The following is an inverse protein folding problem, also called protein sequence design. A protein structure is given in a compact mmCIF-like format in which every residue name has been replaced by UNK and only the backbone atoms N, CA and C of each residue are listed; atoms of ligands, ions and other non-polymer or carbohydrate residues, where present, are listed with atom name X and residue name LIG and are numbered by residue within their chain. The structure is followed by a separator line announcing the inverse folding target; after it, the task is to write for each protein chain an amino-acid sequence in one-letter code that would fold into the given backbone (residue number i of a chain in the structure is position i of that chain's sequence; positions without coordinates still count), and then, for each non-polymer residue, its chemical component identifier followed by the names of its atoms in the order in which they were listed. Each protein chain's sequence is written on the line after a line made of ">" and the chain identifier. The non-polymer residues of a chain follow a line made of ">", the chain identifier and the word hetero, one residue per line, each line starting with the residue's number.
data_IF_941925428937
#
_entry.id   IF_941925428937
#
_cell.length_a   1.000
_cell.length_b   1.000
_cell.length_c   1.000
_cell.angle_alpha   90.00
_cell.angle_beta   90.00
_cell.angle_gamma   90.00
#
_symmetry.space_group_name_H-M   'P 1'
#
loop_
_entity.id
_entity.type
_entity.pdbx_description
1 polymer ?
#
# COMPACT_ATOMS: atom_id res chain seq x y z
N UNK A 1 11.00 8.21 2.09
CA UNK A 1 10.08 7.59 3.36
C UNK A 1 10.98 8.73 3.97
N UNK A 2 9.97 9.52 4.77
CA UNK A 2 10.06 10.18 6.30
C UNK A 2 10.45 9.73 7.37
N UNK A 3 10.95 10.27 8.71
CA UNK A 3 11.49 9.10 9.58
C UNK A 3 10.54 8.17 10.43
N UNK A 4 8.93 9.16 10.30
CA UNK A 4 7.31 8.66 10.75
C UNK A 4 7.31 7.59 9.78
N UNK A 5 7.39 7.60 8.65
CA UNK A 5 6.99 6.60 7.86
C UNK A 5 8.04 5.09 7.80
N UNK A 6 9.52 6.04 8.04
CA UNK A 6 9.81 4.34 8.35
C UNK A 6 9.83 3.70 9.84
N UNK A 7 9.05 4.37 10.68
CA UNK A 7 8.83 3.70 12.38
C UNK A 7 7.42 2.64 11.74
N UNK A 8 6.67 3.58 11.12
CA UNK A 8 5.75 2.47 10.70
C UNK A 8 5.46 1.64 9.66
N UNK A 9 6.69 1.71 8.93
CA UNK A 9 6.69 0.29 8.23
C UNK A 9 7.43 -0.39 8.88
N UNK A 10 8.85 -0.23 9.87
CA UNK A 10 9.08 -1.14 11.00
C UNK A 10 8.13 -1.48 11.90
N UNK A 11 7.11 -0.87 12.10
CA UNK A 11 5.95 -1.57 12.80
C UNK A 11 4.91 -2.59 12.61
N UNK A 12 5.33 -2.49 11.24
CA UNK A 12 4.13 -3.41 10.52
C UNK A 12 4.96 -4.45 9.63
N UNK A 13 5.88 -4.15 9.17
CA UNK A 13 6.71 -5.54 8.64
C UNK A 13 7.52 -6.50 9.29
N UNK A 14 7.95 -5.43 10.51
CA UNK A 14 9.42 -6.07 11.40
C UNK A 14 10.53 -6.37 10.87
N UNK A 15 10.03 -5.75 9.36
CA UNK A 15 11.66 -5.17 8.37
C UNK A 15 12.75 -4.45 9.42
N UNK A 16 13.89 -4.34 8.94
CA UNK A 16 14.60 -3.03 9.01
C UNK A 16 13.83 -2.20 8.53
N UNK A 17 14.45 -0.85 9.27
CA UNK A 17 13.95 0.25 8.68
C UNK A 17 14.47 1.37 7.57
N UNK A 18 13.31 1.15 6.40
CA UNK A 18 13.70 1.42 4.71
C UNK A 18 14.16 0.17 4.31
N UNK A 19 14.20 -0.88 4.72
CA UNK A 19 14.25 -1.85 3.73
C UNK A 19 12.97 -1.87 3.00
N UNK A 20 13.77 -2.72 1.63
CA UNK A 20 12.51 -3.42 0.95
C UNK A 20 12.91 -4.61 0.14
N UNK A 21 11.43 -5.29 0.01
CA UNK A 21 10.88 -6.50 -0.30
C UNK A 21 11.11 -6.78 -1.56
N UNK A 22 11.93 -6.97 -2.57
CA UNK A 22 11.96 -6.89 -4.05
C UNK A 22 11.68 -8.06 -4.57
N UNK A 23 10.80 -8.22 -5.91
CA UNK A 23 10.16 -9.89 -6.08
C UNK A 23 10.30 -8.92 -7.79
N UNK A 24 10.91 -9.86 -8.59
CA UNK A 24 11.15 -10.23 -10.02
C UNK A 24 10.41 -11.31 -10.75
N UNK A 25 9.43 -10.82 -11.62
CA UNK A 25 8.56 -12.15 -12.05
C UNK A 25 8.58 -11.63 -13.80
N UNK A 26 8.58 -12.40 -14.30
CA UNK A 26 8.42 -12.06 -15.53
C UNK A 26 8.93 -10.95 -16.76
N UNK A 27 10.47 -10.49 -16.30
CA UNK A 27 10.51 -9.42 -16.96
C UNK A 27 10.26 -8.00 -15.73
N UNK A 28 9.21 -7.86 -15.12
CA UNK A 28 8.69 -6.97 -14.00
C UNK A 28 9.04 -7.37 -12.64
N UNK A 29 9.38 -6.12 -12.22
CA UNK A 29 9.67 -5.86 -11.02
C UNK A 29 8.80 -5.29 -10.27
N UNK A 30 8.68 -5.46 -8.74
CA UNK A 30 7.57 -4.53 -7.65
C UNK A 30 8.64 -4.53 -6.89
N UNK A 31 8.73 -3.50 -5.44
CA UNK A 31 8.64 -3.21 -4.38
C UNK A 31 7.67 -3.46 -3.62
N UNK A 32 8.06 -3.63 -2.64
CA UNK A 32 6.73 -3.92 -1.30
C UNK A 32 7.61 -3.56 0.13
N UNK A 33 7.36 -3.28 1.00
CA UNK A 33 7.81 -3.12 2.41
C UNK A 33 8.43 -4.16 3.26
N UNK A 34 7.93 -5.30 3.14
CA UNK A 34 7.71 -6.04 3.75
C UNK A 34 7.25 -7.35 3.31
N UNK A 35 7.73 -8.47 3.75
CA UNK A 35 6.80 -9.80 3.79
C UNK A 35 6.76 -10.64 5.03
N UNK A 36 5.48 -11.05 5.09
CA UNK A 36 5.29 -12.11 6.47
C UNK A 36 5.53 -13.01 5.84
N UNK A 37 5.80 -14.21 6.79
CA UNK A 37 6.10 -15.35 6.37
C UNK A 37 5.43 -16.29 6.99
N UNK A 38 4.58 -15.81 8.22
CA UNK A 38 3.71 -16.72 8.74
C UNK A 38 1.90 -17.45 8.02
N UNK A 39 1.70 -15.99 7.19
CA UNK A 39 0.44 -16.06 6.28
C UNK A 39 1.16 -15.69 4.86
N UNK A 40 2.16 -15.67 4.00
CA UNK A 40 2.36 -15.80 3.44
C UNK A 40 2.09 -14.54 2.27
N UNK A 41 2.33 -13.14 2.97
CA UNK A 41 1.34 -11.98 2.59
C UNK A 41 2.79 -10.62 2.30
N UNK A 42 2.53 -10.39 0.92
CA UNK A 42 3.34 -9.70 0.59
C UNK A 42 2.68 -7.65 1.27
N UNK A 43 3.62 -7.28 2.24
CA UNK A 43 2.73 -5.69 2.37
C UNK A 43 3.40 -4.82 2.14
N UNK A 44 2.62 -4.02 2.15
CA UNK A 44 2.66 -2.29 1.58
C UNK A 44 2.22 -1.50 2.89
N UNK A 45 3.17 -0.69 3.03
CA UNK A 45 2.48 0.64 3.89
C UNK A 45 2.43 1.97 3.55
N UNK A 46 1.71 2.58 4.18
CA UNK A 46 0.91 4.01 3.71
C UNK A 46 0.81 4.86 5.00
N UNK A 47 2.06 5.60 5.44
CA UNK A 47 1.85 6.19 6.51
C UNK A 47 1.14 7.42 6.50
N UNK A 48 1.06 7.96 7.76
CA UNK A 48 0.00 9.25 7.34
C UNK A 48 0.10 10.33 6.36
N UNK A 49 -0.83 11.01 6.14
CA UNK A 49 -0.62 12.26 5.70
C UNK A 49 -1.25 12.08 3.85
N UNK A 50 -2.11 11.24 3.99
CA UNK A 50 -2.20 10.81 2.52
C UNK A 50 -3.76 11.27 2.63
N UNK A 51 -5.08 11.06 3.74
CA UNK A 51 -6.40 11.38 3.63
C UNK A 51 -6.63 12.71 3.67
N UNK A 52 -5.82 13.66 3.72
CA UNK A 52 -5.84 15.05 3.54
C UNK A 52 -6.23 15.49 1.95
N UNK A 53 -5.85 14.55 1.08
CA UNK A 53 -5.69 14.73 -0.23
C UNK A 53 -7.01 14.55 -1.23
N UNK A 54 -7.85 13.53 -0.01
CA UNK A 54 -9.26 13.04 -1.11
C UNK A 54 -10.28 13.91 -0.11
N UNK A 55 -11.55 14.25 -0.66
CA UNK A 55 -12.48 14.59 -0.33
C UNK A 55 -13.90 13.98 0.08
N UNK A 56 -14.43 14.75 0.57
CA UNK A 56 -15.35 13.79 1.61
C UNK A 56 -16.45 12.46 0.93
N UNK A 57 -16.24 12.57 -0.96
CA UNK A 57 -16.97 11.61 -1.28
C UNK A 57 -15.67 10.15 -1.47
N UNK A 58 -14.58 10.73 -0.67
CA UNK A 58 -13.45 9.91 -1.21
C UNK A 58 -12.37 9.74 -2.29
N UNK A 59 -12.94 10.87 -2.77
CA UNK A 59 -12.46 10.96 -4.28
C UNK A 59 -10.78 11.52 -4.21
N UNK A 60 -9.95 11.17 -5.02
CA UNK A 60 -8.80 12.32 -4.91
C UNK A 60 -9.12 14.28 -5.24
N UNK A 61 -8.69 15.00 -4.53
CA UNK A 61 -9.07 16.55 -4.59
C UNK A 61 -8.43 16.21 -6.38
N UNK A 62 -9.04 17.98 -7.04
CA UNK A 62 -8.25 17.92 -8.40
C UNK A 62 -6.91 18.23 -8.46
N UNK A 63 -6.32 18.79 -7.22
CA UNK A 63 -4.51 19.09 -7.40
C UNK A 63 -3.77 17.54 -6.71
N UNK A 64 -4.69 16.68 -6.80
CA UNK A 64 -3.77 15.49 -6.11
C UNK A 64 -3.82 14.25 -7.05
N UNK A 65 -2.14 14.50 -8.02
CA UNK A 65 -2.03 13.09 -8.64
C UNK A 65 -1.72 12.14 -7.90
N UNK A 66 -1.54 12.03 -6.33
CA UNK A 66 -0.91 10.99 -5.93
C UNK A 66 -1.90 9.43 -6.39
N UNK A 67 -3.39 9.89 -6.43
CA UNK A 67 -4.10 8.75 -6.48
C UNK A 67 -3.70 7.39 -8.10
N UNK A 68 -3.45 8.36 -9.05
CA UNK A 68 -2.82 7.55 -10.19
C UNK A 68 -1.70 6.79 -9.48
N UNK A 69 -1.13 7.27 -8.97
CA UNK A 69 0.00 6.96 -8.30
C UNK A 69 -0.03 5.10 -7.54
N UNK A 70 -0.92 5.75 -6.68
CA UNK A 70 -0.90 4.03 -6.06
C UNK A 70 -1.66 3.29 -6.92
N UNK A 71 -2.99 3.52 -7.40
CA UNK A 71 -3.34 2.70 -8.53
C UNK A 71 -2.22 1.93 -9.36
N UNK A 72 -0.95 2.57 -9.79
CA UNK A 72 -0.47 2.04 -10.88
C UNK A 72 0.38 1.11 -9.93
N UNK A 73 0.93 1.30 -8.77
CA UNK A 73 1.63 0.50 -7.64
C UNK A 73 1.36 -0.52 -7.68
N UNK A 74 -0.21 -0.40 -7.15
CA UNK A 74 -1.33 -1.53 -6.69
C UNK A 74 -1.31 -2.42 -7.97
N UNK A 75 -1.41 -2.23 -9.18
CA UNK A 75 -1.53 -2.98 -10.68
C UNK A 75 0.05 -3.71 -11.14
N UNK A 76 1.03 -2.79 -10.39
CA UNK A 76 2.10 -3.53 -10.46
C UNK A 76 2.82 -4.61 -9.64
N UNK A 77 2.18 -4.14 -8.20
CA UNK A 77 2.36 -5.40 -7.23
C UNK A 77 1.54 -6.09 -7.95
N UNK A 78 0.04 -6.36 -7.91
CA UNK A 78 -0.19 -7.52 -8.53
C UNK A 78 -0.05 -8.00 -9.24
N UNK A 79 0.38 -7.78 -10.38
CA UNK A 79 0.77 -8.60 -11.55
C UNK A 79 2.14 -9.38 -10.93
N UNK A 80 3.26 -8.72 -10.05
CA UNK A 80 4.09 -9.64 -9.88
C UNK A 80 4.10 -10.77 -8.69
N UNK A 81 3.29 -10.56 -8.06
CA UNK A 81 2.73 -11.07 -6.86
C UNK A 81 1.72 -12.55 -7.10
N UNK A 82 1.52 -12.75 -8.29
CA UNK A 82 0.76 -13.80 -9.45
C UNK A 82 0.30 -14.99 -8.19
N UNK A 83 -1.12 -14.31 -7.25
CA UNK A 83 -1.57 -15.06 -6.53
C UNK A 83 -1.12 -15.13 -4.86
N UNK A 84 0.08 -14.33 -4.80
CA UNK A 84 0.74 -14.53 -3.39
C UNK A 84 -0.17 -13.16 -3.17
N UNK A 85 -0.97 -13.90 -1.46
CA UNK A 85 -1.55 -12.67 -0.91
C UNK A 85 -0.96 -11.16 -0.89
N UNK A 86 -1.66 -10.17 -0.95
CA UNK A 86 -0.90 -8.63 -0.77
C UNK A 86 -1.87 -8.25 0.14
N UNK A 87 -1.44 -7.55 0.99
CA UNK A 87 -1.91 -6.29 2.37
C UNK A 87 -1.10 -5.18 2.59
N UNK A 88 -2.20 -4.12 1.96
CA UNK A 88 -1.34 -2.87 2.26
C UNK A 88 -2.35 -2.34 3.87
N UNK A 89 -1.00 -2.23 4.50
CA UNK A 89 -1.03 -1.24 6.07
C UNK A 89 -1.52 0.39 5.42
N UNK A 90 -2.68 0.91 6.20
CA UNK A 90 -2.43 2.30 6.11
C UNK A 90 -2.47 2.78 7.19
N UNK A 91 -2.01 4.01 7.44
CA UNK A 91 -1.86 4.70 9.07
C UNK A 91 -3.08 5.74 9.61
N UNK A 92 -4.29 5.69 8.68
CA UNK A 92 -5.16 6.80 8.65
C UNK A 92 -6.51 5.62 8.29
N UNK A 93 -6.97 5.70 9.20
CA UNK A 93 -8.57 4.35 9.24
C UNK A 93 -9.41 5.13 7.98
N UNK A 94 -9.38 6.13 7.52
CA UNK A 94 -10.68 6.90 6.27
C UNK A 94 -9.79 6.46 5.06
N UNK A 95 -8.38 6.22 5.00
CA UNK A 95 -7.70 5.47 3.85
C UNK A 95 -8.22 4.13 3.73
N UNK A 96 -8.61 3.18 4.47
CA UNK A 96 -9.16 1.60 4.14
C UNK A 96 -10.30 2.40 2.95
N UNK A 97 -11.02 2.46 3.34
CA UNK A 97 -12.61 2.67 2.11
C UNK A 97 -12.36 3.42 0.89
N UNK A 98 -11.42 4.79 1.22
CA UNK A 98 -10.38 5.21 -0.03
C UNK A 98 -9.76 4.16 -0.97
N UNK A 99 -8.67 3.50 -0.20
CA UNK A 99 -8.26 2.62 -1.31
C UNK A 99 -8.77 1.83 -1.62
N UNK A 100 -10.06 1.18 -1.09
CA UNK A 100 -11.24 -0.01 -1.51
C UNK A 100 -11.99 0.77 -2.65
N UNK A 101 -12.10 2.12 -2.51
CA UNK A 101 -12.94 2.40 -3.59
C UNK A 101 -11.87 2.43 -5.07
N UNK A 102 -10.97 3.11 -4.77
CA UNK A 102 -9.77 3.35 -5.59
C UNK A 102 -9.18 2.48 -6.62
N UNK A 103 -9.38 1.17 -6.07
CA UNK A 103 -8.69 -0.12 -6.26
C UNK A 103 -10.20 -0.65 -7.08
N UNK A 104 -11.19 -0.78 -6.58
CA UNK A 104 -12.39 -1.22 -7.13
C UNK A 104 -12.66 -0.77 -8.22
N UNK A 105 -12.53 0.73 -8.92
CA UNK A 105 -12.95 1.55 -9.91
C UNK A 105 -11.83 1.09 -11.01
N UNK A 106 -10.61 0.83 -10.62
CA UNK A 106 -9.57 0.48 -11.42
C UNK A 106 -9.76 -1.30 -11.57
N UNK A 107 -9.89 -2.05 -11.42
CA UNK A 107 -10.43 -3.37 -11.53
C UNK A 107 -9.46 -4.25 -10.91
N UNK A 108 -8.70 -3.81 -9.56
CA UNK A 108 -7.89 -3.91 -8.72
C UNK A 108 -8.48 -4.90 -7.80
N UNK A 109 -8.20 -5.97 -7.62
CA UNK A 109 -9.14 -7.46 -6.67
C UNK A 109 -7.83 -7.89 -6.21
N UNK A 110 -8.08 -8.30 -4.95
CA UNK A 110 -6.97 -9.51 -4.41
C UNK A 110 -5.79 -8.47 -3.46
N UNK A 111 -5.88 -7.24 -3.19
CA UNK A 111 -5.15 -6.58 -2.28
C UNK A 111 -6.53 -5.89 -1.17
N UNK A 112 -6.02 -6.62 0.17
CA UNK A 112 -6.59 -6.33 1.17
C UNK A 112 -5.57 -5.50 1.84
N UNK A 113 -6.64 -3.96 2.35
CA UNK A 113 -6.73 -2.75 2.91
C UNK A 113 -6.82 -2.58 4.25
N UNK A 114 -6.07 -2.73 4.94
CA UNK A 114 -6.42 -2.76 6.70
C UNK A 114 -5.97 -1.56 7.20
N UNK A 115 -6.41 -0.87 8.57
CA UNK A 115 -5.51 -0.13 9.05
C UNK A 115 -4.72 -0.61 9.94
N UNK A 116 -3.90 -0.14 10.46
CA UNK A 116 -3.09 -0.07 11.73
C UNK A 116 -2.35 0.71 12.11
N UNK A 117 -2.40 1.28 13.50
CA UNK A 117 -2.59 2.01 14.25
C UNK A 117 -1.05 2.61 14.40
N UNK A 118 -0.36 4.23 13.72
CA UNK A 118 0.96 4.07 13.74
C UNK A 118 1.59 4.30 15.30
N UNK A 119 3.02 4.14 14.98
CA UNK A 119 3.55 4.29 16.20
C UNK A 119 3.93 5.78 16.91
#
# INVERSE_FOLDING_TARGET
>A
MSPRSRAFQHQVTKAPAGWVYRVWRNGEKADFDGFELDQRVLQETKGLGYDKHFDANLEPKEYFKGAARLVRQAQRQWRVANGIAIRWHVAEPRMVPILEKLFRENFITGIEVVFTPPP
#
